data_IF_102734940277
#
_entry.id   IF_102734940277
#
_cell.length_a   1.000
_cell.length_b   1.000
_cell.length_c   1.000
_cell.angle_alpha   90.00
_cell.angle_beta   90.00
_cell.angle_gamma   90.00
#
_symmetry.space_group_name_H-M   'P 1'
#
loop_
_entity.id
_entity.type
_entity.pdbx_description
1 polymer ?
#
# COMPACT_ATOMS: atom_id res chain seq x y z
N UNK A 1 6.49 19.43 45.10
CA UNK A 1 7.81 19.40 44.74
C UNK A 1 8.50 18.58 44.52
N UNK A 2 9.22 18.06 42.95
CA UNK A 2 9.10 18.65 41.72
C UNK A 2 7.92 18.19 40.71
N UNK A 3 7.33 18.86 39.91
CA UNK A 3 6.72 18.57 38.51
C UNK A 3 7.52 17.75 37.53
N UNK A 4 7.76 16.54 36.88
CA UNK A 4 7.78 16.28 35.54
C UNK A 4 6.50 16.00 34.74
N UNK A 5 6.44 17.15 33.73
CA UNK A 5 4.68 16.65 33.48
C UNK A 5 5.13 15.67 31.68
N UNK A 6 3.93 15.47 31.16
CA UNK A 6 3.67 14.50 29.63
C UNK A 6 3.82 12.71 30.23
N UNK A 7 2.99 12.44 30.87
CA UNK A 7 1.97 11.04 30.52
C UNK A 7 1.06 11.62 29.99
N UNK A 8 0.64 12.05 28.72
CA UNK A 8 -0.54 12.36 28.13
C UNK A 8 -0.93 10.79 28.24
N UNK A 9 -2.28 10.53 29.16
CA UNK A 9 -3.21 9.57 28.88
C UNK A 9 -3.54 9.32 27.44
N UNK A 10 -2.90 7.92 27.39
CA UNK A 10 -2.39 6.53 26.32
C UNK A 10 -4.56 6.15 26.25
N UNK A 11 -5.43 6.88 25.49
CA UNK A 11 -6.45 5.99 24.97
C UNK A 11 -6.19 4.79 24.56
N UNK A 12 -6.50 3.76 25.39
CA UNK A 12 -6.26 2.24 24.68
C UNK A 12 -7.08 1.91 23.46
N UNK A 13 -6.10 2.51 22.18
CA UNK A 13 -6.78 2.08 21.07
C UNK A 13 -6.37 0.70 20.91
N UNK A 14 -7.68 -0.48 20.74
CA UNK A 14 -7.46 -1.68 19.96
C UNK A 14 -7.08 -1.63 18.48
N UNK A 15 -5.91 -1.71 17.73
CA UNK A 15 -5.03 -2.06 17.13
C UNK A 15 -5.21 -3.47 16.62
N UNK A 16 -6.14 -4.01 15.36
CA UNK A 16 -6.45 -5.01 14.84
C UNK A 16 -5.26 -5.24 13.86
N UNK A 17 -4.34 -6.13 13.39
CA UNK A 17 -3.01 -6.56 12.92
C UNK A 17 -3.14 -8.17 12.55
N UNK A 18 -3.02 -8.33 11.81
CA UNK A 18 -2.97 -9.93 10.99
C UNK A 18 -1.72 -10.56 12.02
N UNK A 19 -1.51 -11.57 11.58
CA UNK A 19 -0.15 -12.30 11.94
C UNK A 19 0.71 -12.08 11.46
N UNK A 20 0.71 -12.14 10.35
CA UNK A 20 1.35 -11.94 9.00
C UNK A 20 1.87 -10.83 8.98
N UNK A 21 1.43 -9.59 9.65
CA UNK A 21 1.78 -8.01 9.74
C UNK A 21 2.77 -8.06 10.85
N UNK A 22 2.64 -8.57 11.49
CA UNK A 22 2.63 -8.50 12.91
C UNK A 22 4.46 -9.27 12.62
N UNK A 23 4.56 -10.79 11.83
CA UNK A 23 5.73 -11.18 11.66
C UNK A 23 7.10 -10.39 10.76
N UNK A 24 5.80 -9.76 9.76
CA UNK A 24 7.42 -8.89 9.18
C UNK A 24 7.63 -7.65 9.65
N UNK A 25 6.92 -6.66 10.57
CA UNK A 25 7.15 -6.03 11.65
C UNK A 25 8.74 -6.63 12.68
N UNK A 26 8.56 -7.86 12.78
CA UNK A 26 9.56 -8.47 14.09
C UNK A 26 10.92 -8.34 12.88
N UNK A 27 10.60 -9.18 11.62
CA UNK A 27 12.18 -9.36 11.20
C UNK A 27 12.67 -8.45 10.91
N UNK A 28 12.02 -7.57 10.45
CA UNK A 28 12.07 -6.15 10.06
C UNK A 28 12.99 -5.50 11.15
N UNK A 29 12.49 -5.44 12.51
CA UNK A 29 12.56 -4.59 13.62
C UNK A 29 14.29 -5.44 14.22
N UNK A 30 14.48 -7.16 14.16
CA UNK A 30 15.84 -7.21 13.99
C UNK A 30 16.93 -7.05 13.22
N UNK A 31 16.47 -6.85 12.05
CA UNK A 31 17.37 -6.60 11.15
C UNK A 31 17.43 -5.13 11.14
N UNK A 32 16.93 -4.41 11.39
CA UNK A 32 17.33 -2.87 11.98
C UNK A 32 17.77 -2.52 13.07
N UNK A 33 17.76 -3.33 13.90
CA UNK A 33 18.41 -3.13 15.25
C UNK A 33 18.82 -4.51 16.02
N UNK A 34 19.89 -5.27 14.90
CA UNK A 34 20.15 -6.51 15.02
C UNK A 34 20.81 -7.18 16.69
N UNK A 35 21.43 -5.86 17.79
CA UNK A 35 21.67 -5.65 18.78
C UNK A 35 20.64 -5.91 19.99
N UNK A 36 19.39 -5.77 19.28
CA UNK A 36 18.19 -5.44 20.50
C UNK A 36 17.38 -6.70 21.28
N UNK A 37 18.22 -7.65 20.54
CA UNK A 37 18.01 -9.28 21.17
C UNK A 37 16.72 -9.86 21.53
N UNK A 38 15.64 -9.56 20.71
CA UNK A 38 14.24 -9.10 20.96
C UNK A 38 13.97 -10.91 20.08
N UNK A 39 13.67 -11.87 20.58
CA UNK A 39 13.00 -13.16 20.32
C UNK A 39 11.60 -13.50 20.26
N UNK A 40 11.61 -14.01 19.12
CA UNK A 40 10.20 -14.32 19.09
C UNK A 40 9.79 -16.00 18.77
N UNK A 41 9.58 -17.08 19.97
CA UNK A 41 9.73 -18.37 20.66
C UNK A 41 8.46 -18.63 19.46
N UNK A 42 7.84 -18.34 18.21
CA UNK A 42 7.54 -19.17 17.23
C UNK A 42 7.31 -18.76 15.65
N UNK A 43 7.02 -19.72 14.91
CA UNK A 43 7.75 -19.08 13.72
C UNK A 43 5.79 -19.34 12.70
N UNK A 44 6.56 -18.53 11.73
CA UNK A 44 5.35 -18.32 10.77
C UNK A 44 4.64 -18.98 10.08
N UNK A 45 4.43 -20.60 10.84
CA UNK A 45 3.51 -21.76 9.86
C UNK A 45 3.23 -22.45 10.87
N UNK A 46 2.50 -22.19 12.16
CA UNK A 46 2.06 -22.64 13.09
C UNK A 46 0.63 -22.45 13.17
N UNK A 47 -0.51 -22.94 12.32
CA UNK A 47 -1.71 -22.89 12.24
C UNK A 47 -2.79 -23.84 13.50
N UNK A 48 -2.42 -23.69 14.35
CA UNK A 48 -3.40 -24.75 15.65
C UNK A 48 -3.67 -23.88 16.61
N UNK A 49 -5.34 -23.97 17.18
CA UNK A 49 -6.05 -22.97 17.71
C UNK A 49 -5.62 -22.90 19.24
N UNK A 50 -4.73 -24.09 19.72
CA UNK A 50 -4.01 -23.67 21.03
C UNK A 50 -2.65 -22.87 20.86
N UNK A 51 -2.13 -22.80 19.45
CA UNK A 51 -0.97 -22.20 19.28
C UNK A 51 -1.40 -21.17 18.97
N UNK A 52 -2.32 -20.51 18.79
CA UNK A 52 -3.18 -19.38 18.77
C UNK A 52 -3.02 -18.13 20.09
N UNK A 53 -3.32 -19.28 21.21
CA UNK A 53 -3.20 -18.41 22.51
C UNK A 53 -2.20 -18.21 22.87
N UNK A 54 -0.88 -19.39 22.35
CA UNK A 54 0.44 -19.03 22.98
C UNK A 54 1.13 -17.42 22.12
N UNK A 55 0.70 -18.15 21.32
CA UNK A 55 1.59 -16.53 20.04
C UNK A 55 0.80 -15.34 21.31
N UNK A 56 -0.73 -15.24 21.38
CA UNK A 56 -1.00 -13.47 21.65
C UNK A 56 0.19 -13.20 23.52
N UNK A 57 0.45 -14.66 24.06
CA UNK A 57 1.38 -14.80 24.89
C UNK A 57 2.44 -14.08 24.79
N UNK A 58 2.74 -14.87 23.67
CA UNK A 58 4.65 -14.54 22.90
C UNK A 58 4.50 -13.32 22.63
N UNK A 59 3.55 -12.77 21.82
CA UNK A 59 3.32 -11.72 21.18
C UNK A 59 3.32 -10.43 22.28
N UNK A 60 2.66 -10.81 23.69
CA UNK A 60 2.59 -10.05 24.49
C UNK A 60 4.33 -9.63 25.44
N UNK A 61 4.54 -10.51 25.57
CA UNK A 61 5.91 -10.73 26.08
C UNK A 61 7.00 -9.89 25.05
N UNK A 62 6.97 -10.22 23.83
CA UNK A 62 7.42 -9.28 22.87
C UNK A 62 7.45 -7.61 22.87
N UNK A 63 6.16 -7.41 23.27
CA UNK A 63 5.92 -6.19 23.05
C UNK A 63 6.36 -5.33 24.37
N UNK A 64 5.39 -5.73 25.41
CA UNK A 64 6.57 -5.65 26.73
C UNK A 64 7.90 -5.12 26.51
N UNK A 65 8.94 -6.06 26.19
CA UNK A 65 10.23 -6.09 26.04
C UNK A 65 10.81 -5.08 24.91
N UNK A 66 9.98 -4.94 23.76
CA UNK A 66 10.25 -4.03 22.97
C UNK A 66 9.96 -2.32 23.39
N UNK A 67 9.18 -2.36 24.56
CA UNK A 67 8.40 -0.92 24.49
C UNK A 67 9.33 -0.94 26.39
N UNK A 68 10.08 -1.68 26.45
CA UNK A 68 11.20 -1.63 27.47
C UNK A 68 12.75 -1.22 26.91
N UNK A 69 13.36 -1.25 25.72
CA UNK A 69 13.93 -1.24 24.50
C UNK A 69 14.30 0.64 24.68
N UNK A 70 15.40 0.71 23.96
CA UNK A 70 15.68 2.22 23.59
C UNK A 70 15.02 2.79 23.44
N UNK A 71 14.64 4.34 23.40
CA UNK A 71 14.25 5.25 22.90
C UNK A 71 14.30 5.52 21.38
N UNK A 72 15.35 5.14 21.08
CA UNK A 72 15.68 5.23 19.60
C UNK A 72 15.03 3.84 19.12
N UNK A 73 14.73 2.72 19.72
CA UNK A 73 14.04 1.70 19.03
C UNK A 73 12.64 1.83 19.12
N UNK A 74 11.86 2.17 20.08
CA UNK A 74 10.80 2.48 20.18
C UNK A 74 9.96 3.66 19.25
N UNK A 75 10.83 4.89 19.63
CA UNK A 75 10.56 6.05 18.55
C UNK A 75 11.28 5.63 16.75
N UNK A 76 11.66 4.64 16.30
CA UNK A 76 11.59 4.49 15.43
C UNK A 76 10.45 4.34 14.00
N UNK A 77 10.50 5.11 13.45
CA UNK A 77 9.38 5.22 12.44
C UNK A 77 8.76 3.77 12.13
N UNK A 78 9.88 2.69 11.96
CA UNK A 78 9.30 1.48 11.90
C UNK A 78 8.26 0.91 12.86
N UNK A 79 8.37 1.48 14.18
CA UNK A 79 7.74 1.03 15.30
C UNK A 79 6.67 1.80 15.72
N UNK A 80 6.68 3.51 15.29
CA UNK A 80 5.78 4.36 14.85
C UNK A 80 4.55 3.90 14.19
N UNK A 81 5.07 3.99 12.97
CA UNK A 81 4.32 3.59 11.59
C UNK A 81 3.25 2.25 11.92
N UNK A 82 4.13 1.03 12.84
CA UNK A 82 3.55 -0.24 12.95
C UNK A 82 2.18 0.16 13.94
N UNK A 83 2.23 1.24 15.00
CA UNK A 83 1.24 1.24 16.05
C UNK A 83 0.52 2.44 15.83
N UNK A 84 0.76 3.47 15.61
CA UNK A 84 0.10 4.64 15.07
C UNK A 84 -0.17 4.45 14.13
N UNK A 85 0.18 4.64 13.00
CA UNK A 85 -0.55 4.67 11.49
C UNK A 85 -2.17 4.62 11.33
N UNK A 86 -2.67 4.18 12.28
CA UNK A 86 -4.49 4.77 11.93
C UNK A 86 -5.10 5.58 13.26
N UNK A 87 -4.50 6.77 13.78
CA UNK A 87 -4.66 7.67 14.42
C UNK A 87 -5.14 9.30 13.38
N UNK A 88 -5.89 8.56 12.23
CA UNK A 88 -6.35 10.25 11.86
C UNK A 88 -8.62 10.26 11.83
N UNK A 89 -8.50 9.10 12.10
CA UNK A 89 -9.92 8.38 12.16
C UNK A 89 -11.24 9.23 13.42
N UNK A 90 -9.97 9.32 14.57
CA UNK A 90 -10.78 9.74 15.73
C UNK A 90 -10.24 11.46 15.80
N UNK A 91 -9.74 11.97 15.24
CA UNK A 91 -9.88 13.54 15.60
C UNK A 91 -10.51 14.65 14.50
N UNK A 92 -11.77 13.60 14.14
CA UNK A 92 -12.68 14.52 13.36
C UNK A 92 -14.19 14.66 14.71
N UNK A 93 -13.99 13.51 15.15
CA UNK A 93 -15.30 13.35 15.66
C UNK A 93 -15.65 14.07 17.52
N UNK A 94 -14.52 15.45 17.74
CA UNK A 94 -14.65 15.71 18.80
C UNK A 94 -15.10 17.29 18.95
N UNK A 95 -14.90 17.68 17.61
CA UNK A 95 -14.98 19.26 17.57
C UNK A 95 -16.66 19.60 16.88
N UNK A 96 -17.52 19.53 18.06
CA UNK A 96 -18.94 19.73 18.16
C UNK A 96 -18.76 21.98 18.24
N UNK A 97 -18.38 22.74 17.00
CA UNK A 97 -18.41 24.12 17.05
C UNK A 97 -19.44 24.17 15.91
N UNK A 98 -20.46 24.83 16.31
CA UNK A 98 -21.13 25.02 15.22
C UNK A 98 -20.66 26.12 14.08
N UNK A 99 -21.48 26.08 12.55
CA UNK A 99 -21.44 25.97 11.78
C UNK A 99 -20.80 27.77 11.53
N UNK A 100 -20.10 28.37 11.24
CA UNK A 100 -19.80 29.37 10.66
C UNK A 100 -19.59 29.11 8.85
N UNK A 101 -20.08 30.59 8.45
CA UNK A 101 -20.56 30.13 7.30
C UNK A 101 -19.10 30.53 6.81
N UNK A 102 -18.42 29.57 5.77
CA UNK A 102 -17.63 29.54 4.69
C UNK A 102 -16.64 28.41 4.25
N UNK A 103 -17.06 26.96 4.34
CA UNK A 103 -16.60 25.73 3.86
C UNK A 103 -17.26 25.23 2.92
N UNK A 104 -18.65 26.00 1.97
CA UNK A 104 -18.77 25.51 0.81
C UNK A 104 -17.71 26.12 0.13
N UNK A 105 -16.95 27.01 -0.26
CA UNK A 105 -16.02 27.49 -1.44
C UNK A 105 -15.08 26.88 -1.49
N UNK A 106 -14.85 25.70 -0.87
CA UNK A 106 -13.64 24.57 -0.95
C UNK A 106 -13.89 23.57 -1.58
N UNK A 107 -14.95 23.67 -1.68
CA UNK A 107 -15.70 22.24 -2.54
C UNK A 107 -16.54 22.22 -3.70
N UNK A 108 -16.45 23.73 -4.21
CA UNK A 108 -16.92 23.74 -5.97
C UNK A 108 -16.30 25.21 -6.39
N UNK A 109 -14.90 24.58 -6.68
CA UNK A 109 -14.41 25.43 -8.05
C UNK A 109 -12.94 24.81 -7.83
N UNK A 110 -13.03 23.49 -8.53
CA UNK A 110 -11.65 23.21 -9.78
C UNK A 110 -12.23 22.64 -10.46
N UNK A 111 -12.61 23.32 -11.79
CA UNK A 111 -12.93 23.06 -12.95
C UNK A 111 -11.54 22.54 -14.09
N UNK A 112 -10.89 21.56 -13.02
CA UNK A 112 -9.88 21.16 -13.87
C UNK A 112 -9.78 19.88 -13.47
N UNK A 113 -10.05 18.96 -14.81
CA UNK A 113 -9.85 17.56 -14.81
C UNK A 113 -8.79 16.87 -15.22
N UNK A 114 -7.31 17.92 -14.79
CA UNK A 114 -6.37 17.59 -14.06
C UNK A 114 -5.63 16.60 -12.98
N UNK A 115 -6.37 17.11 -12.30
CA UNK A 115 -5.85 16.42 -10.90
C UNK A 115 -6.38 15.30 -10.17
N UNK A 116 -7.23 14.55 -11.23
CA UNK A 116 -7.39 13.11 -11.18
C UNK A 116 -6.05 12.01 -11.12
N UNK A 117 -6.06 11.50 -10.14
CA UNK A 117 -5.04 10.28 -10.54
C UNK A 117 -4.84 9.06 -11.30
N UNK A 118 -3.87 9.69 -12.01
CA UNK A 118 -3.92 8.77 -13.52
C UNK A 118 -2.79 8.04 -13.84
N UNK A 119 -2.44 7.48 -14.88
CA UNK A 119 -1.50 6.19 -15.14
C UNK A 119 -1.26 6.25 -16.97
N UNK A 120 -0.40 6.40 -17.05
CA UNK A 120 0.32 6.65 -18.68
C UNK A 120 0.73 4.95 -19.10
N UNK A 121 -0.42 4.25 -19.99
CA UNK A 121 0.04 2.81 -19.79
C UNK A 121 -0.01 2.56 -21.31
N UNK A 122 1.17 2.04 -22.15
CA UNK A 122 1.36 1.58 -23.63
C UNK A 122 1.47 0.07 -23.86
N UNK A 123 0.57 -0.31 -24.78
CA UNK A 123 -0.07 -1.77 -25.30
C UNK A 123 0.60 -1.39 -26.49
N UNK A 124 1.84 -2.85 -26.91
CA UNK A 124 1.77 -3.52 -27.83
C UNK A 124 2.08 -5.07 -28.34
N UNK A 125 1.41 -5.29 -29.38
CA UNK A 125 1.75 -6.68 -29.51
C UNK A 125 3.00 -7.09 -30.85
N UNK A 126 3.62 -8.02 -31.10
CA UNK A 126 4.54 -8.19 -31.43
C UNK A 126 5.28 -9.83 -31.14
N UNK A 127 5.23 -10.42 -32.40
CA UNK A 127 6.26 -11.56 -32.90
C UNK A 127 5.12 -12.65 -31.32
N UNK A 128 4.32 -12.60 -30.89
CA UNK A 128 3.65 -13.47 -30.57
C UNK A 128 3.57 -12.97 -29.24
N UNK A 129 3.87 -11.83 -27.88
CA UNK A 129 3.79 -11.32 -27.15
C UNK A 129 3.39 -10.00 -27.43
N UNK A 130 2.49 -9.59 -25.77
CA UNK A 130 1.92 -8.18 -25.48
C UNK A 130 2.69 -7.72 -24.85
N UNK A 131 3.29 -6.95 -24.74
CA UNK A 131 4.16 -5.97 -24.19
C UNK A 131 3.05 -4.20 -23.52
N UNK A 132 3.67 -4.54 -22.34
CA UNK A 132 2.69 -3.53 -21.49
C UNK A 132 3.70 -2.77 -20.29
N UNK A 133 4.13 -1.35 -21.21
CA UNK A 133 5.16 -0.92 -21.03
C UNK A 133 3.64 0.26 -19.68
N UNK A 134 4.49 0.35 -18.71
CA UNK A 134 3.80 1.29 -17.37
C UNK A 134 4.78 2.35 -17.53
N UNK A 135 4.26 3.63 -18.32
CA UNK A 135 5.60 4.67 -17.79
C UNK A 135 5.24 5.58 -16.84
N UNK A 136 4.41 6.32 -16.29
CA UNK A 136 4.24 6.74 -15.49
C UNK A 136 2.97 7.02 -14.65
N UNK A 137 2.60 7.40 -13.19
CA UNK A 137 1.56 7.62 -12.56
C UNK A 137 1.66 9.06 -12.01
N UNK A 138 0.54 10.02 -11.85
CA UNK A 138 0.56 11.31 -11.45
C UNK A 138 -0.68 11.62 -10.79
N UNK A 139 -0.45 12.07 -9.62
CA UNK A 139 -1.48 13.12 -8.48
C UNK A 139 -1.91 11.44 -7.61
N UNK A 140 -0.75 10.41 -7.35
CA UNK A 140 -1.63 9.33 -6.43
C UNK A 140 -1.53 10.30 -5.34
N UNK A 141 -2.76 9.34 -4.64
CA UNK A 141 -3.11 10.04 -3.09
C UNK A 141 -1.91 9.89 -2.11
N UNK A 142 -2.13 10.65 -1.11
CA UNK A 142 -1.01 10.76 -0.11
C UNK A 142 -1.39 9.33 0.77
N UNK A 143 -0.45 8.84 1.42
CA UNK A 143 -0.84 7.71 2.34
C UNK A 143 -0.44 8.66 3.27
N UNK A 144 -1.01 8.59 4.92
CA UNK A 144 -1.66 9.00 5.97
C UNK A 144 -0.71 10.50 6.62
N UNK A 145 -0.89 11.65 4.78
CA UNK A 145 -0.09 12.72 5.01
C UNK A 145 1.29 12.50 4.21
N UNK A 146 2.08 11.23 4.20
CA UNK A 146 2.92 11.26 3.51
C UNK A 146 3.05 10.72 1.93
N UNK A 147 4.15 10.87 1.21
CA UNK A 147 4.14 10.44 -0.35
C UNK A 147 4.30 9.02 -0.21
N UNK A 148 3.96 8.36 -0.87
CA UNK A 148 3.54 6.71 -1.15
C UNK A 148 5.12 6.22 -2.09
N UNK A 149 5.56 5.23 -1.61
CA UNK A 149 6.33 4.20 -2.39
C UNK A 149 5.99 3.22 -3.54
N UNK A 150 5.24 3.69 -4.60
CA UNK A 150 4.45 3.38 -5.01
C UNK A 150 5.20 2.39 -6.10
N UNK A 151 4.67 1.03 -6.47
CA UNK A 151 5.05 0.24 -7.33
C UNK A 151 4.23 -0.43 -8.19
N UNK A 152 4.36 -0.84 -9.59
CA UNK A 152 2.56 -1.26 -10.34
C UNK A 152 3.22 -3.03 -10.17
N UNK A 153 2.29 -3.52 -10.17
CA UNK A 153 1.25 -4.68 -10.87
C UNK A 153 0.40 -5.11 -11.68
N UNK A 154 0.24 -6.13 -12.77
CA UNK A 154 -0.31 -6.17 -13.70
C UNK A 154 -0.55 -7.98 -13.87
N UNK A 155 -1.87 -7.84 -14.23
CA UNK A 155 -2.50 -9.24 -14.07
C UNK A 155 -3.76 -9.46 -15.59
N UNK A 156 -3.32 -10.58 -16.25
CA UNK A 156 -4.60 -10.81 -17.18
C UNK A 156 -5.54 -11.59 -17.16
N UNK A 157 -6.94 -11.38 -16.64
CA UNK A 157 -8.07 -11.95 -16.27
C UNK A 157 -8.53 -12.55 -17.71
N UNK A 158 -9.02 -14.01 -17.56
CA UNK A 158 -9.45 -14.40 -16.63
C UNK A 158 -7.67 -15.14 -16.02
N UNK A 159 -7.26 -15.30 -15.31
CA UNK A 159 -6.14 -16.28 -14.56
C UNK A 159 -6.03 -17.58 -13.71
N UNK A 160 -6.80 -18.53 -14.91
CA UNK A 160 -7.11 -19.71 -14.24
C UNK A 160 -6.09 -20.31 -13.88
N UNK A 161 -4.54 -20.32 -14.06
CA UNK A 161 -3.21 -20.23 -13.58
C UNK A 161 -2.55 -19.82 -12.58
N UNK A 162 -2.81 -18.97 -12.31
CA UNK A 162 -2.62 -17.83 -10.93
C UNK A 162 -1.15 -17.28 -11.76
N UNK A 163 -0.76 -17.31 -12.77
CA UNK A 163 0.34 -16.92 -13.45
C UNK A 163 1.17 -15.95 -13.36
N UNK A 164 -0.22 -15.09 -14.35
CA UNK A 164 0.03 -13.72 -15.28
C UNK A 164 0.47 -12.22 -13.94
N UNK A 165 0.80 -12.43 -12.84
CA UNK A 165 1.15 -11.90 -12.33
C UNK A 165 3.16 -11.25 -12.69
N UNK A 166 2.64 -9.84 -13.02
CA UNK A 166 3.86 -9.31 -13.31
C UNK A 166 3.99 -8.11 -11.84
N UNK A 167 5.14 -7.37 -11.51
CA UNK A 167 5.21 -6.92 -10.21
C UNK A 167 6.74 -5.53 -10.45
N UNK A 168 6.57 -4.72 -10.84
CA UNK A 168 7.15 -3.46 -11.24
C UNK A 168 8.38 -3.23 -10.02
N UNK A 169 9.46 -2.61 -9.97
CA UNK A 169 10.41 -1.63 -9.14
C UNK A 169 9.35 -0.56 -8.36
N UNK A 170 9.58 -0.55 -6.78
CA UNK A 170 9.95 0.10 -6.15
C UNK A 170 9.96 1.73 -6.42
N UNK A 171 9.16 2.61 -6.58
CA UNK A 171 9.64 4.16 -6.34
C UNK A 171 9.63 4.50 -4.80
N UNK A 172 10.59 5.43 -4.59
CA UNK A 172 10.28 5.94 -2.84
C UNK A 172 9.91 7.27 -2.78
N UNK A 173 9.07 7.50 -2.17
CA UNK A 173 8.33 9.08 -1.97
C UNK A 173 8.55 9.34 -2.97
N UNK A 174 7.17 9.15 -4.03
CA UNK A 174 7.04 10.03 -5.03
C UNK A 174 5.22 9.54 -4.96
N UNK A 175 4.43 11.06 -5.21
CA UNK A 175 3.07 10.82 -6.29
C UNK A 175 2.84 11.05 -7.38
N UNK A 176 4.65 11.23 -7.97
CA UNK A 176 4.56 11.18 -9.50
C UNK A 176 5.29 10.07 -10.05
N UNK A 177 5.14 8.94 -9.73
CA UNK A 177 6.76 8.22 -10.07
C UNK A 177 6.78 7.94 -11.91
N UNK A 178 7.92 7.95 -11.88
CA UNK A 178 8.00 7.37 -13.77
C UNK A 178 8.91 5.55 -13.20
N UNK A 179 7.84 4.78 -13.84
CA UNK A 179 8.25 3.76 -13.77
C UNK A 179 9.11 3.33 -15.08
N UNK A 180 8.75 3.14 -16.37
CA UNK A 180 9.45 2.67 -17.33
C UNK A 180 9.32 1.26 -17.23
N UNK A 181 8.59 0.61 -16.56
CA UNK A 181 8.48 -1.12 -16.35
C UNK A 181 7.89 -1.47 -18.07
N UNK A 182 8.51 -2.73 -18.40
CA UNK A 182 7.99 -3.44 -19.73
C UNK A 182 7.42 -4.77 -19.04
N UNK A 183 6.27 -5.10 -18.79
CA UNK A 183 5.49 -6.34 -18.63
C UNK A 183 5.29 -6.96 -19.70
N UNK A 184 5.91 -8.18 -20.11
CA UNK A 184 6.00 -8.99 -21.29
C UNK A 184 4.76 -10.42 -21.04
N UNK A 185 4.23 -10.60 -21.63
CA UNK A 185 3.27 -12.19 -21.80
C UNK A 185 3.41 -12.55 -23.13
N UNK A 186 3.77 -13.99 -22.88
CA UNK A 186 4.07 -14.50 -24.50
C UNK A 186 2.65 -15.33 -24.50
N UNK A 187 2.07 -14.79 -25.34
CA UNK A 187 0.54 -15.78 -25.54
C UNK A 187 -0.17 -15.06 -27.08
N UNK A 188 -0.88 -16.05 -27.64
CA UNK A 188 -1.40 -15.77 -29.24
C UNK A 188 -2.35 -14.83 -28.88
N UNK A 189 -2.29 -13.75 -30.05
CA UNK A 189 -3.31 -12.50 -30.25
C UNK A 189 -4.95 -13.13 -30.13
N UNK A 190 -5.36 -13.92 -30.13
CA UNK A 190 -6.50 -14.53 -30.34
C UNK A 190 -7.05 -15.11 -28.89
N UNK A 191 -6.16 -15.72 -27.55
CA UNK A 191 -5.96 -15.56 -26.35
C UNK A 191 -5.88 -14.33 -25.55
N UNK A 192 -4.80 -13.30 -26.43
CA UNK A 192 -4.87 -11.83 -25.74
C UNK A 192 -6.40 -10.79 -25.72
N UNK A 193 -7.05 -10.91 -26.77
CA UNK A 193 -8.11 -10.18 -27.37
C UNK A 193 -9.28 -11.14 -26.17
N UNK A 194 -9.00 -12.45 -25.70
CA UNK A 194 -9.87 -12.74 -24.89
C UNK A 194 -9.69 -12.22 -23.21
N UNK A 195 -9.01 -11.71 -23.04
CA UNK A 195 -8.80 -11.16 -21.99
C UNK A 195 -8.91 -9.74 -21.53
N UNK A 196 -8.70 -8.98 -20.35
CA UNK A 196 -8.43 -8.03 -20.03
C UNK A 196 -6.87 -7.91 -19.11
N UNK A 197 -6.45 -7.00 -18.92
CA UNK A 197 -5.54 -6.58 -18.48
C UNK A 197 -5.65 -5.51 -16.95
N UNK A 198 -5.38 -5.44 -16.36
CA UNK A 198 -5.71 -5.22 -14.71
C UNK A 198 -3.89 -4.12 -14.54
N UNK A 199 -3.93 -3.32 -14.65
CA UNK A 199 -2.89 -2.56 -14.07
C UNK A 199 -3.05 -1.83 -12.66
N UNK A 200 -2.39 -2.25 -11.36
CA UNK A 200 -2.90 -1.48 -10.11
C UNK A 200 -1.71 -1.18 -9.29
N UNK A 201 -1.26 0.41 -9.40
CA UNK A 201 -0.24 0.89 -8.44
C UNK A 201 -0.53 0.59 -6.73
N UNK A 202 1.01 0.15 -6.48
CA UNK A 202 0.51 0.12 -4.42
C UNK A 202 1.62 0.58 -3.99
N UNK A 203 0.92 0.83 -2.58
CA UNK A 203 2.14 1.54 -1.71
C UNK A 203 3.01 0.51 -1.23
N UNK A 204 4.68 0.62 -1.66
CA UNK A 204 5.46 -0.14 -0.16
C UNK A 204 5.34 0.31 1.04
N UNK A 205 4.49 -0.20 1.60
CA UNK A 205 4.73 0.51 2.76
C UNK A 205 5.31 -0.71 4.03
N UNK A 206 6.58 -0.49 4.31
CA UNK A 206 7.27 -1.57 5.57
C UNK A 206 6.16 -1.81 6.72
N UNK A 207 6.12 -2.87 6.95
CA UNK A 207 5.09 -3.36 8.30
C UNK A 207 4.06 -3.27 8.30
N UNK A 208 3.13 -2.50 7.38
CA UNK A 208 1.47 -2.12 7.87
C UNK A 208 0.88 -3.12 6.12
N UNK A 209 1.72 -3.46 5.66
CA UNK A 209 1.20 -4.32 4.49
C UNK A 209 1.01 -3.18 3.31
N UNK A 210 1.19 -4.10 2.15
CA UNK A 210 0.50 -3.07 0.77
C UNK A 210 -1.19 -2.37 0.52
N UNK A 211 -1.21 -0.96 0.68
CA UNK A 211 -2.14 -0.79 -0.16
C UNK A 211 -2.34 -0.57 -1.37
N UNK A 212 -3.28 -0.13 -1.99
CA UNK A 212 -3.56 -0.03 -3.61
C UNK A 212 -4.09 1.84 -3.41
N UNK A 213 -3.22 2.00 -4.10
CA UNK A 213 -3.23 3.29 -4.73
C UNK A 213 -4.06 3.99 -5.90
N UNK A 214 -4.55 2.81 -6.33
CA UNK A 214 -5.49 2.75 -8.15
C UNK A 214 -5.28 1.93 -9.06
N UNK A 215 -6.25 1.57 -9.63
CA UNK A 215 -6.40 0.66 -10.30
C UNK A 215 -6.70 0.71 -11.21
N UNK A 216 -7.08 0.22 -13.08
CA UNK A 216 -7.87 0.21 -14.18
C UNK A 216 -7.55 -1.05 -14.96
N UNK A 217 -8.67 -0.92 -15.82
CA UNK A 217 -8.79 -2.70 -15.99
C UNK A 217 -9.32 -1.80 -18.03
N UNK A 218 -8.18 -2.62 -18.63
CA UNK A 218 -8.37 -2.34 -20.20
C UNK A 218 -8.71 -4.00 -20.84
N UNK A 219 -9.38 -3.71 -21.31
CA UNK A 219 -10.46 -4.94 -22.41
C UNK A 219 -9.84 -5.25 -24.14
N UNK A 220 -8.81 -6.09 -23.76
CA UNK A 220 -7.72 -6.02 -24.46
C UNK A 220 -8.56 -6.48 -26.36
N UNK A 221 -9.92 -7.09 -25.86
CA UNK A 221 -10.61 -7.25 -27.74
C UNK A 221 -11.15 -5.26 -28.06
N UNK A 222 -10.87 -4.67 -27.09
CA UNK A 222 -10.98 -3.40 -28.10
C UNK A 222 -9.86 -2.58 -28.48
N UNK A 223 -8.36 -3.22 -28.04
CA UNK A 223 -7.35 -2.49 -28.81
C UNK A 223 -7.48 -2.75 -29.99
N UNK A 224 -6.75 -1.91 -30.90
CA UNK A 224 -6.37 -1.45 -32.25
C UNK A 224 -5.36 -2.11 -32.19
N UNK A 225 -4.66 -3.35 -32.17
CA UNK A 225 -3.09 -3.99 -32.24
C UNK A 225 -2.19 -3.07 -33.71
N UNK A 226 -2.72 -2.80 -34.44
CA UNK A 226 -2.27 -1.98 -35.67
C UNK A 226 -1.90 -0.54 -35.33
N UNK A 227 -1.96 -0.28 -34.30
CA UNK A 227 -1.84 1.46 -33.62
C UNK A 227 -0.81 1.27 -32.88
N UNK A 228 -0.54 2.77 -32.63
CA UNK A 228 0.31 2.35 -31.00
C UNK A 228 -0.43 3.06 -30.24
N UNK A 229 -0.94 2.00 -29.18
CA UNK A 229 -1.55 2.23 -27.85
C UNK A 229 -1.06 2.58 -26.57
N UNK A 230 -0.73 3.96 -26.67
CA UNK A 230 -0.13 5.03 -25.39
C UNK A 230 -1.15 5.56 -25.01
N UNK A 231 -1.88 5.35 -24.06
CA UNK A 231 -2.99 6.79 -23.61
C UNK A 231 -3.04 6.73 -21.73
N UNK A 232 -3.56 7.49 -21.28
CA UNK A 232 -3.89 7.91 -20.01
C UNK A 232 -4.78 7.13 -19.74
N UNK A 233 -5.44 6.71 -18.70
CA UNK A 233 -5.81 5.94 -17.67
C UNK A 233 -6.54 6.72 -16.23
N UNK A 234 -7.65 7.47 -16.39
CA UNK A 234 -7.85 7.88 -14.95
C UNK A 234 -8.28 6.86 -14.20
N UNK A 235 -7.44 6.68 -12.68
CA UNK A 235 -7.99 5.58 -11.71
C UNK A 235 -8.94 5.15 -11.08
N UNK A 236 -9.55 4.06 -11.04
CA UNK A 236 -11.10 3.99 -10.66
C UNK A 236 -11.00 5.02 -8.97
N UNK A 237 -12.31 5.37 -8.41
CA UNK A 237 -12.24 5.38 -7.21
C UNK A 237 -12.17 3.69 -6.49
N UNK A 238 -11.15 3.44 -5.36
CA UNK A 238 -11.38 2.67 -4.34
C UNK A 238 -11.73 3.30 -3.42
N UNK A 239 -13.68 2.67 -3.14
CA UNK A 239 -14.19 3.07 -2.02
C UNK A 239 -13.06 1.95 -0.95
N UNK A 240 -12.74 3.13 0.00
CA UNK A 240 -12.03 2.53 0.98
C UNK A 240 -13.43 2.15 2.39
#
# INVERSE_FOLDING_TARGET
>A
MMHNHNIKRLYITYHYRTYNEFYEFFERLNKQFPLIGLDLKFSRQTEDKIVAQRHVSDINDFLENLFRSTNEVVESDLVITFFHMIQQDQQINDSKEKPNDDFSSRLAHDSSSNNRPKIRIQLKYDNGKLFVMVRYANNLPLINGNDPNPYCKCYLFPDASKSTKRKGKTIMNSRNPIFNDTFTYEMDLSEIQKRLIRVSVWNNVLAVGNHVLGEVDIVLSKIDWSKENARDYTFFSIDS
#
